data_IF_685260734197
#
_entry.id   IF_685260734197
#
_cell.length_a   1.000
_cell.length_b   1.000
_cell.length_c   1.000
_cell.angle_alpha   90.00
_cell.angle_beta   90.00
_cell.angle_gamma   90.00
#
_symmetry.space_group_name_H-M   'P 1'
#
loop_
_entity.id
_entity.type
_entity.pdbx_description
1 polymer ?
#
# COMPACT_ATOMS: atom_id res chain seq x y z
N UNK A 1 -59.97 -38.94 20.62
CA UNK A 1 -58.96 -39.14 20.31
C UNK A 1 -58.09 -39.03 21.18
N UNK A 2 -57.48 -40.04 22.35
CA UNK A 2 -56.40 -39.59 23.29
C UNK A 2 -54.66 -39.38 22.70
N UNK A 3 -54.46 -38.38 22.38
CA UNK A 3 -53.09 -38.47 22.09
C UNK A 3 -52.10 -38.70 23.01
N UNK A 4 -51.66 -40.18 23.20
CA UNK A 4 -50.44 -40.62 24.30
C UNK A 4 -49.35 -39.94 24.31
N UNK A 5 -48.60 -38.83 24.65
CA UNK A 5 -47.93 -38.67 24.96
C UNK A 5 -46.43 -39.00 25.45
N UNK A 6 -46.26 -40.44 26.67
CA UNK A 6 -46.01 -40.92 27.13
C UNK A 6 -44.75 -41.72 26.07
N UNK A 7 -45.64 -42.14 24.84
CA UNK A 7 -44.72 -43.02 24.01
C UNK A 7 -44.16 -42.11 22.93
N UNK A 8 -44.27 -40.53 22.56
CA UNK A 8 -43.26 -39.74 22.00
C UNK A 8 -42.15 -39.23 23.00
N UNK A 9 -42.12 -39.39 24.38
CA UNK A 9 -41.29 -39.08 25.05
C UNK A 9 -39.75 -40.23 24.99
N UNK A 10 -40.58 -41.29 25.35
CA UNK A 10 -39.89 -42.64 25.07
C UNK A 10 -38.72 -42.53 23.58
N UNK A 11 -39.77 -42.00 22.68
CA UNK A 11 -39.06 -41.88 21.50
C UNK A 11 -37.96 -40.79 21.40
N UNK A 12 -37.80 -39.91 21.72
CA UNK A 12 -36.69 -38.87 22.08
C UNK A 12 -35.78 -39.28 22.87
N UNK A 13 -36.03 -39.89 24.19
CA UNK A 13 -35.02 -40.32 24.84
C UNK A 13 -34.03 -41.76 24.16
N UNK A 14 -34.38 -41.64 23.29
CA UNK A 14 -34.01 -42.84 22.13
C UNK A 14 -32.79 -42.61 21.07
N UNK A 15 -33.12 -41.14 21.06
CA UNK A 15 -32.43 -40.02 20.04
C UNK A 15 -31.21 -39.60 20.54
N UNK A 16 -31.40 -39.35 21.84
CA UNK A 16 -30.53 -38.63 22.65
C UNK A 16 -29.29 -39.34 23.09
N UNK A 17 -29.46 -40.63 23.56
CA UNK A 17 -28.21 -41.28 23.27
C UNK A 17 -27.33 -42.10 22.40
N UNK A 18 -27.47 -41.80 21.00
CA UNK A 18 -27.16 -42.10 20.01
C UNK A 18 -26.56 -41.03 19.22
N UNK A 19 -27.07 -39.34 19.39
CA UNK A 19 -26.04 -38.46 19.29
C UNK A 19 -25.33 -38.01 20.32
N UNK A 20 -24.79 -38.61 21.41
CA UNK A 20 -23.77 -38.53 21.81
C UNK A 20 -21.92 -39.13 21.74
N UNK A 21 -22.25 -39.82 20.35
CA UNK A 21 -20.39 -40.44 19.95
C UNK A 21 -20.23 -39.49 19.04
N UNK A 22 -20.64 -38.70 17.85
CA UNK A 22 -20.21 -38.15 17.02
C UNK A 22 -20.08 -36.24 17.23
N UNK A 23 -19.25 -36.45 18.13
CA UNK A 23 -18.34 -34.67 18.72
C UNK A 23 -17.27 -35.09 19.14
N UNK A 24 -16.51 -35.86 19.17
CA UNK A 24 -15.51 -36.52 19.30
C UNK A 24 -14.22 -36.61 18.56
N UNK A 25 -14.93 -36.05 17.35
CA UNK A 25 -13.55 -36.38 16.41
C UNK A 25 -13.46 -35.33 15.19
N UNK A 26 -13.69 -33.80 15.31
CA UNK A 26 -13.60 -32.46 14.84
C UNK A 26 -13.61 -31.27 15.49
N UNK A 27 -12.96 -31.12 16.87
CA UNK A 27 -12.56 -30.44 17.45
C UNK A 27 -10.71 -29.82 17.60
N UNK A 28 -10.55 -30.59 16.48
CA UNK A 28 -8.63 -30.48 16.68
C UNK A 28 -8.33 -29.25 15.12
N UNK A 29 -9.22 -28.71 14.91
CA UNK A 29 -8.69 -27.35 14.26
C UNK A 29 -8.51 -26.45 15.11
N UNK A 30 -6.85 -26.39 15.18
CA UNK A 30 -6.44 -25.66 15.97
C UNK A 30 -6.07 -24.08 15.42
N UNK A 31 -6.66 -23.39 15.22
CA UNK A 31 -6.27 -21.94 15.01
C UNK A 31 -4.85 -21.41 14.56
N UNK A 32 -4.39 -22.32 13.72
CA UNK A 32 -2.99 -21.78 12.64
C UNK A 32 -3.86 -20.18 12.57
N UNK A 33 -4.03 -19.89 12.87
CA UNK A 33 -3.92 -18.27 12.83
C UNK A 33 -2.42 -18.11 12.50
N UNK A 34 -2.23 -17.46 11.33
CA UNK A 34 -1.00 -17.13 11.04
C UNK A 34 -0.31 -16.23 12.32
N UNK A 35 0.33 -17.03 13.14
CA UNK A 35 1.53 -16.50 14.18
C UNK A 35 2.64 -17.32 13.22
N UNK A 36 3.22 -16.38 12.25
CA UNK A 36 5.07 -16.73 12.06
C UNK A 36 5.66 -16.23 13.13
N UNK A 37 5.92 -16.73 14.44
CA UNK A 37 7.01 -16.36 15.26
C UNK A 37 8.14 -17.57 14.98
N UNK A 38 8.41 -17.38 13.36
CA UNK A 38 9.53 -17.89 12.85
C UNK A 38 10.50 -16.83 13.75
N UNK A 39 11.65 -17.53 14.11
CA UNK A 39 13.01 -16.69 14.69
C UNK A 39 13.24 -15.57 13.41
N UNK A 40 13.37 -14.25 13.63
CA UNK A 40 13.54 -13.41 12.98
C UNK A 40 15.09 -13.19 12.16
N UNK A 41 14.68 -13.80 11.50
CA UNK A 41 15.30 -14.49 10.34
C UNK A 41 16.56 -13.24 10.00
N UNK A 42 18.37 -13.75 10.54
CA UNK A 42 18.88 -12.69 10.59
C UNK A 42 19.02 -12.07 9.43
N UNK A 43 19.57 -11.08 8.87
CA UNK A 43 20.01 -10.54 7.56
C UNK A 43 20.45 -11.46 6.50
N UNK A 44 19.05 -11.79 5.66
CA UNK A 44 19.53 -12.72 4.85
C UNK A 44 20.47 -12.20 3.66
N UNK A 45 21.40 -12.61 3.14
CA UNK A 45 22.39 -12.16 2.54
C UNK A 45 21.85 -12.11 0.90
N UNK A 46 21.75 -10.65 0.50
CA UNK A 46 20.94 -10.36 -0.60
C UNK A 46 21.57 -10.73 -1.92
N UNK A 47 20.98 -11.53 -2.95
CA UNK A 47 22.09 -11.72 -4.37
C UNK A 47 22.43 -10.58 -4.71
N UNK A 48 23.28 -10.22 -5.25
CA UNK A 48 24.49 -9.27 -5.99
C UNK A 48 23.63 -8.14 -6.56
N UNK A 49 21.95 -8.45 -7.43
CA UNK A 49 20.92 -8.44 -7.90
C UNK A 49 20.01 -8.79 -7.13
N UNK A 50 19.61 -7.89 -6.35
CA UNK A 50 18.00 -8.29 -5.50
C UNK A 50 17.07 -8.05 -6.85
N UNK A 51 16.44 -8.75 -6.64
CA UNK A 51 14.66 -8.98 -7.26
C UNK A 51 13.85 -8.15 -6.12
N UNK A 52 13.36 -7.03 -7.59
CA UNK A 52 12.07 -6.27 -7.02
C UNK A 52 10.66 -6.35 -7.39
N UNK A 53 11.23 -8.01 -7.91
CA UNK A 53 9.51 -8.22 -8.83
C UNK A 53 8.41 -8.55 -7.38
N UNK A 54 6.85 -8.46 -8.35
CA UNK A 54 6.17 -8.46 -7.25
C UNK A 54 5.39 -7.70 -7.21
N UNK A 55 4.12 -7.43 -6.27
CA UNK A 55 3.23 -6.56 -6.08
C UNK A 55 3.28 -5.86 -4.89
N UNK A 56 3.56 -4.28 -4.69
CA UNK A 56 3.88 -2.92 -3.87
C UNK A 56 2.81 -2.23 -3.92
N UNK A 57 2.77 -1.77 -2.45
CA UNK A 57 2.06 -0.88 -2.20
C UNK A 57 2.47 0.16 -1.38
N UNK A 58 2.28 1.20 -1.16
CA UNK A 58 2.31 2.15 0.13
C UNK A 58 1.57 2.09 0.79
N UNK A 59 1.98 2.01 2.08
CA UNK A 59 1.48 1.99 3.22
C UNK A 59 0.62 2.83 4.20
N UNK A 60 -1.03 3.51 3.88
CA UNK A 60 -1.11 5.05 4.46
C UNK A 60 -1.14 6.30 3.53
N UNK A 61 -1.35 7.53 3.75
CA UNK A 61 -1.49 8.41 2.92
C UNK A 61 0.35 8.75 3.46
N UNK A 62 0.22 9.59 4.63
CA UNK A 62 1.54 10.09 5.22
C UNK A 62 2.81 9.63 5.05
N UNK A 63 3.58 10.11 4.89
CA UNK A 63 5.57 9.79 5.10
C UNK A 63 5.74 8.99 6.17
N UNK A 64 5.95 8.21 6.39
CA UNK A 64 6.51 7.46 7.68
C UNK A 64 7.84 8.35 8.15
N UNK A 65 8.09 8.58 9.53
CA UNK A 65 9.18 9.14 9.88
C UNK A 65 10.33 8.29 9.85
N UNK A 66 11.67 8.85 9.53
CA UNK A 66 13.34 8.14 9.41
C UNK A 66 13.46 7.67 11.04
N UNK A 67 13.85 6.44 11.23
CA UNK A 67 14.35 6.05 12.86
C UNK A 67 15.29 6.99 13.12
N UNK A 68 16.05 8.28 12.60
CA UNK A 68 16.78 9.16 13.28
C UNK A 68 17.17 10.65 12.05
N UNK A 69 17.34 11.64 12.48
CA UNK A 69 16.88 12.58 11.83
C UNK A 69 15.84 13.50 11.82
N UNK A 70 15.74 14.42 10.96
CA UNK A 70 14.58 15.42 11.19
C UNK A 70 13.14 14.58 10.04
N UNK A 71 12.46 14.85 10.51
CA UNK A 71 10.84 14.17 9.93
C UNK A 71 10.54 14.63 8.76
N UNK A 72 9.79 13.84 7.55
CA UNK A 72 9.02 14.54 6.54
C UNK A 72 8.22 15.66 7.18
N UNK A 73 7.58 16.66 5.91
CA UNK A 73 7.05 17.75 6.01
C UNK A 73 5.34 16.78 6.55
N UNK A 74 4.75 18.03 7.76
CA UNK A 74 3.75 17.18 8.28
C UNK A 74 2.82 18.64 7.85
N UNK A 75 1.71 18.12 8.46
CA UNK A 75 0.16 18.77 7.90
C UNK A 75 0.40 19.77 9.29
N UNK A 76 0.48 20.99 9.56
CA UNK A 76 0.58 22.14 10.80
C UNK A 76 -1.30 22.23 11.56
N UNK A 77 -2.33 21.66 10.80
CA UNK A 77 -3.43 21.89 10.88
C UNK A 77 -4.15 20.64 11.30
N UNK A 78 -5.37 20.51 12.16
CA UNK A 78 -5.55 19.48 12.36
C UNK A 78 -6.92 19.10 11.49
N UNK A 79 -6.74 18.35 10.30
CA UNK A 79 -7.86 18.83 8.95
C UNK A 79 -7.18 17.86 8.41
N UNK A 80 -8.30 16.58 7.63
CA UNK A 80 -8.56 15.92 6.64
C UNK A 80 -8.52 16.22 5.19
N UNK A 81 -9.11 18.03 5.09
CA UNK A 81 -9.82 18.70 3.96
C UNK A 81 -8.64 19.29 3.89
N UNK A 82 -8.25 19.92 4.42
CA UNK A 82 -6.79 21.19 4.20
C UNK A 82 -5.37 20.74 4.74
N UNK A 83 -4.51 20.84 4.09
CA UNK A 83 -2.91 20.72 4.17
C UNK A 83 -2.61 21.58 3.74
N UNK A 84 -2.03 22.25 5.24
CA UNK A 84 -0.79 23.80 5.67
C UNK A 84 0.41 22.92 5.37
N UNK A 85 1.50 22.44 4.85
CA UNK A 85 2.60 21.71 5.24
C UNK A 85 3.55 22.56 6.06
N UNK A 86 4.38 21.81 7.28
CA UNK A 86 5.09 23.02 7.69
C UNK A 86 6.85 23.34 6.42
N UNK A 87 6.60 24.45 6.67
CA UNK A 87 7.63 24.77 5.28
C UNK A 87 8.70 25.45 6.25
N UNK A 88 8.78 25.48 7.55
CA UNK A 88 9.80 25.70 7.95
C UNK A 88 10.80 24.45 9.16
N UNK A 89 10.52 22.95 8.10
CA UNK A 89 11.28 22.42 8.23
C UNK A 89 12.85 22.89 8.25
N UNK A 90 14.12 21.82 8.73
CA UNK A 90 15.09 22.03 8.07
C UNK A 90 15.56 20.76 6.83
N UNK A 91 14.98 20.28 6.49
CA UNK A 91 15.16 19.46 5.25
C UNK A 91 14.77 20.21 4.25
N UNK A 92 13.87 21.17 4.00
CA UNK A 92 13.52 21.94 2.85
C UNK A 92 14.55 23.26 2.70
N UNK A 93 14.85 22.84 1.18
CA UNK A 93 16.03 24.23 0.49
C UNK A 93 14.86 25.64 0.61
N UNK A 94 15.36 26.33 0.47
CA UNK A 94 14.57 27.42 0.94
C UNK A 94 13.55 28.26 -0.17
N UNK A 95 13.89 27.15 -1.61
CA UNK A 95 13.02 27.32 -2.32
C UNK A 95 11.78 26.62 -2.04
N UNK A 96 12.12 25.23 -2.11
CA UNK A 96 10.96 24.36 -1.65
C UNK A 96 9.87 24.88 0.02
N UNK A 97 10.65 25.17 0.70
CA UNK A 97 9.71 25.76 1.71
C UNK A 97 8.98 27.05 1.30
N UNK A 98 9.40 28.19 0.35
CA UNK A 98 8.52 28.92 -0.23
C UNK A 98 7.10 28.44 -0.67
N UNK A 99 7.30 27.03 -1.63
CA UNK A 99 6.48 26.64 -2.64
C UNK A 99 5.86 25.55 -1.55
N UNK A 100 5.43 24.57 -0.60
CA UNK A 100 5.15 24.31 0.33
C UNK A 100 4.67 25.30 1.30
N UNK A 101 4.95 26.57 1.40
CA UNK A 101 4.00 27.77 2.01
C UNK A 101 3.10 28.35 1.09
N UNK A 102 3.10 28.85 -0.55
CA UNK A 102 2.30 28.88 -0.95
C UNK A 102 1.22 27.95 -1.51
N UNK A 103 1.75 26.42 -1.59
CA UNK A 103 0.38 25.52 -1.53
C UNK A 103 -0.41 25.65 -0.35
N UNK A 104 0.12 25.88 0.76
CA UNK A 104 -0.50 25.41 2.20
C UNK A 104 -1.48 27.06 1.84
N UNK A 105 -1.02 27.94 1.78
CA UNK A 105 -1.78 29.46 1.75
C UNK A 105 -2.86 29.03 0.65
N UNK A 106 -2.56 28.48 -0.69
CA UNK A 106 -3.64 28.19 -1.46
C UNK A 106 -4.65 27.40 -0.95
N UNK A 107 -3.93 26.03 -0.24
CA UNK A 107 -4.99 24.69 0.03
C UNK A 107 -5.65 25.92 1.21
N UNK A 108 -5.32 26.53 2.52
CA UNK A 108 -6.22 26.74 3.35
C UNK A 108 -7.32 27.97 3.00
N UNK A 109 -6.62 28.84 1.88
CA UNK A 109 -7.88 29.85 1.16
C UNK A 109 -9.02 29.17 0.33
N UNK A 110 -9.24 27.45 0.27
CA UNK A 110 -9.93 26.67 -0.61
C UNK A 110 -9.52 26.76 -2.00
N UNK A 111 -8.12 27.03 -2.92
CA UNK A 111 -7.77 27.13 -3.98
C UNK A 111 -6.60 25.83 -4.11
N UNK A 112 -7.10 24.76 -3.28
CA UNK A 112 -5.87 23.42 -3.13
C UNK A 112 -4.86 23.37 -4.33
N UNK A 113 -3.89 23.38 -4.27
CA UNK A 113 -2.79 23.18 -5.33
C UNK A 113 -3.22 22.41 -6.76
N UNK A 114 -3.41 22.69 -7.95
CA UNK A 114 -3.76 21.91 -8.64
C UNK A 114 -2.58 21.00 -9.29
N UNK A 115 -2.71 19.78 -9.02
CA UNK A 115 -1.73 18.87 -9.45
C UNK A 115 -2.34 18.28 -10.51
N UNK A 116 -1.81 17.29 -11.62
CA UNK A 116 -1.71 16.80 -12.96
C UNK A 116 -2.98 16.06 -12.89
N UNK A 117 -3.41 15.54 -11.83
CA UNK A 117 -4.27 14.22 -11.41
C UNK A 117 -5.86 15.29 -11.14
N UNK A 118 -5.49 16.46 -10.69
CA UNK A 118 -6.76 17.06 -11.05
C UNK A 118 -7.29 17.69 -12.14
N UNK A 119 -6.34 17.45 -12.78
CA UNK A 119 -6.32 18.31 -14.11
C UNK A 119 -6.99 17.20 -15.45
N UNK A 120 -7.15 15.65 -14.79
CA UNK A 120 -7.36 14.47 -15.41
C UNK A 120 -5.90 14.08 -16.93
N UNK A 121 -4.83 14.90 -16.11
CA UNK A 121 -3.57 14.38 -16.64
C UNK A 121 -3.05 13.01 -15.62
N UNK A 122 -1.96 12.18 -16.52
CA UNK A 122 -1.28 11.29 -15.61
C UNK A 122 -0.19 11.71 -14.52
N UNK A 123 -0.59 11.29 -13.42
CA UNK A 123 0.89 11.84 -12.32
C UNK A 123 2.01 11.78 -12.80
N UNK A 124 2.40 11.54 -13.60
CA UNK A 124 4.42 11.47 -13.61
C UNK A 124 4.97 10.78 -12.37
N UNK A 125 6.04 11.51 -12.69
CA UNK A 125 6.95 10.72 -11.62
C UNK A 125 7.59 12.23 -10.77
N UNK A 126 7.74 12.16 -9.93
CA UNK A 126 7.62 10.82 -8.46
C UNK A 126 6.46 10.50 -7.89
N UNK A 127 5.32 11.43 -8.29
CA UNK A 127 3.59 11.87 -8.08
C UNK A 127 3.15 10.50 -7.88
N UNK A 128 3.35 9.47 -8.87
CA UNK A 128 2.60 8.09 -9.02
C UNK A 128 2.74 7.41 -7.83
N UNK A 129 3.60 7.62 -7.04
CA UNK A 129 4.30 6.79 -6.25
C UNK A 129 3.50 7.25 -4.96
N UNK A 130 2.74 8.53 -4.78
CA UNK A 130 1.78 9.58 -3.82
C UNK A 130 0.27 8.51 -4.13
N UNK A 131 0.02 8.43 -5.32
CA UNK A 131 -1.06 8.36 -5.45
C UNK A 131 -1.23 6.76 -4.91
N UNK A 132 -2.85 6.07 -3.94
CA UNK A 132 -3.33 5.23 -3.71
C UNK A 132 -3.41 4.34 -4.71
N UNK A 133 -2.67 3.00 -4.35
CA UNK A 133 -3.23 1.97 -5.18
C UNK A 133 -1.51 0.89 -5.37
N UNK A 134 -2.00 -0.19 -5.72
CA UNK A 134 -0.88 -1.55 -5.89
C UNK A 134 0.02 -0.40 -7.07
N UNK A 135 0.92 -1.31 -7.48
CA UNK A 135 1.97 -1.56 -8.72
C UNK A 135 2.76 -2.77 -8.83
N UNK A 136 2.98 -3.58 -9.40
CA UNK A 136 4.09 -4.71 -9.92
C UNK A 136 4.67 -4.42 -10.60
N UNK A 137 5.96 -4.46 -9.80
CA UNK A 137 7.15 -4.63 -11.00
C UNK A 137 7.54 -5.61 -11.42
N UNK A 138 7.57 -5.92 -12.57
CA UNK A 138 8.43 -6.58 -13.64
C UNK A 138 9.55 -6.38 -13.80
N UNK A 139 11.05 -7.53 -14.02
CA UNK A 139 12.22 -6.99 -13.68
C UNK A 139 12.62 -8.16 -14.44
N UNK A 140 13.53 -7.73 -15.50
CA UNK A 140 14.03 -8.76 -16.89
C UNK A 140 15.72 -8.48 -16.98
N UNK A 141 17.02 -9.15 -17.00
CA UNK A 141 18.00 -8.71 -16.81
C UNK A 141 18.29 -7.14 -17.63
N UNK A 142 17.43 -6.75 -18.62
CA UNK A 142 17.37 -5.68 -19.54
C UNK A 142 16.43 -4.60 -19.08
N UNK A 143 15.57 -4.62 -18.42
CA UNK A 143 14.69 -3.68 -18.10
C UNK A 143 14.00 -4.06 -16.53
N UNK A 144 13.06 -3.02 -16.01
CA UNK A 144 12.27 -2.97 -14.92
C UNK A 144 11.39 -1.85 -15.39
N UNK A 145 9.99 -2.76 -15.41
CA UNK A 145 8.38 -1.92 -15.60
C UNK A 145 8.22 -2.21 -14.32
N UNK A 146 7.31 -1.03 -13.98
CA UNK A 146 6.45 -0.34 -13.19
C UNK A 146 5.16 -0.45 -13.52
N UNK A 147 3.99 -1.25 -13.66
CA UNK A 147 2.25 -1.79 -13.77
C UNK A 147 1.71 -0.57 -12.50
N UNK A 148 1.26 0.40 -12.46
CA UNK A 148 0.64 1.16 -11.63
C UNK A 148 -0.77 0.57 -11.94
N UNK A 149 -1.32 0.03 -10.94
CA UNK A 149 -3.24 -0.01 -11.02
C UNK A 149 -3.75 1.27 -11.37
N UNK A 150 -3.23 2.82 -10.82
CA UNK A 150 -4.00 3.60 -11.53
C UNK A 150 -3.78 4.24 -12.45
N UNK A 151 -4.40 4.37 -13.72
CA UNK A 151 -4.25 5.03 -15.00
C UNK A 151 -3.59 3.98 -16.02
N UNK A 152 -3.53 2.69 -15.44
CA UNK A 152 -2.41 1.98 -16.26
C UNK A 152 -1.76 2.06 -17.17
N UNK A 153 -1.18 3.33 -16.82
CA UNK A 153 -0.13 3.68 -17.32
C UNK A 153 1.40 3.24 -16.74
N UNK A 154 2.16 1.99 -17.88
CA UNK A 154 3.46 1.66 -17.34
C UNK A 154 4.71 2.62 -17.48
N UNK A 155 5.65 2.26 -16.41
CA UNK A 155 6.58 3.05 -16.41
C UNK A 155 8.11 2.26 -16.67
N UNK A 156 8.77 2.21 -17.82
CA UNK A 156 9.74 1.83 -18.30
C UNK A 156 10.90 2.10 -17.67
N UNK A 157 12.23 1.32 -17.16
CA UNK A 157 13.68 1.71 -16.73
C UNK A 157 14.33 0.88 -17.48
N UNK A 158 15.01 1.19 -18.66
CA UNK A 158 15.94 0.32 -19.68
C UNK A 158 17.29 0.15 -18.65
N UNK A 159 17.84 -1.09 -18.35
CA UNK A 159 19.27 -1.45 -17.95
C UNK A 159 19.95 -1.54 -19.14
N UNK A 160 21.51 -1.25 -18.62
CA UNK A 160 22.58 -1.02 -19.37
C UNK A 160 22.43 -0.53 -20.67
N UNK A 161 21.31 0.55 -21.09
CA UNK A 161 21.08 1.83 -21.66
C UNK A 161 22.00 3.11 -21.67
N UNK A 162 21.53 4.21 -22.84
CA UNK A 162 22.06 5.13 -22.56
C UNK A 162 20.77 6.27 -22.73
N UNK A 163 20.80 7.09 -22.25
CA UNK A 163 19.82 7.90 -23.16
C UNK A 163 19.69 8.35 -23.84
N UNK A 164 18.56 8.17 -24.95
CA UNK A 164 18.79 8.87 -26.88
C UNK A 164 18.97 10.08 -26.78
N UNK A 165 19.55 10.57 -27.86
CA UNK A 165 20.61 12.26 -27.99
C UNK A 165 19.16 12.68 -27.53
N UNK A 166 17.90 12.45 -28.58
CA UNK A 166 16.35 13.63 -28.05
C UNK A 166 15.44 13.00 -27.76
N UNK A 167 15.18 12.93 -26.67
CA UNK A 167 14.72 12.64 -25.80
C UNK A 167 12.49 13.32 -25.85
N UNK A 168 12.00 12.46 -26.51
CA UNK A 168 10.43 13.29 -26.18
C UNK A 168 9.65 13.46 -25.00
N UNK A 169 9.38 14.40 -24.86
CA UNK A 169 9.37 14.46 -22.98
C UNK A 169 7.96 13.47 -22.79
N UNK A 170 7.90 13.17 -21.74
CA UNK A 170 6.76 12.16 -21.64
C UNK A 170 6.05 12.29 -19.77
N UNK A 171 5.29 12.06 -19.45
CA UNK A 171 4.84 12.05 -17.90
C UNK A 171 5.54 10.97 -16.84
N UNK A 172 6.55 10.17 -17.55
CA UNK A 172 6.83 9.01 -16.81
C UNK A 172 8.62 9.23 -17.14
N UNK A 173 8.50 9.94 -18.18
CA UNK A 173 10.14 10.04 -18.74
C UNK A 173 10.70 8.88 -19.82
N UNK A 174 11.79 9.12 -19.80
CA UNK A 174 12.62 8.14 -20.32
C UNK A 174 14.07 8.04 -19.14
N UNK A 175 13.97 6.14 -18.51
CA UNK A 175 14.10 6.11 -17.37
C UNK A 175 15.71 5.06 -17.66
N UNK A 176 16.49 5.25 -17.45
CA UNK A 176 18.03 4.62 -17.43
C UNK A 176 18.32 3.84 -16.37
N UNK A 177 18.92 2.88 -15.95
CA UNK A 177 20.01 2.47 -14.35
C UNK A 177 20.41 1.50 -14.59
#
# INVERSE_FOLDING_TARGET
MNCDFETSLRRIARYVRSAGIICLALGAWTNAGFAQTGPFAGWYEMPKIPSFEGIWQRNGIAFDPPPLGPGPVRNTIVSRQVWVGDYTTPILLPHAAAIVRENGEADFAGHGPYTPTQLCRPSGVPNIMNVLGKFQVLQTPEMVTFLYERDQTPRYVYLNEQHPENITPSYFGHSVG
#
